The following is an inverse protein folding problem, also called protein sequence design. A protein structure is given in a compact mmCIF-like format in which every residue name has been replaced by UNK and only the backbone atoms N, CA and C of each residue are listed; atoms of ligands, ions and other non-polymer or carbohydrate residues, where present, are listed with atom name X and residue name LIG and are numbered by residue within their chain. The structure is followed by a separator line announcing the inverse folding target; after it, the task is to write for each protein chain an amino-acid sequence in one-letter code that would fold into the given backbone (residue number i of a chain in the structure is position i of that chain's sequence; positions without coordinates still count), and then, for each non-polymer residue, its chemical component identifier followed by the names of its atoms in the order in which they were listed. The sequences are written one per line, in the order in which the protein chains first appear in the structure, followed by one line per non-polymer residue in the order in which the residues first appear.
data_IF_313242287850
#
_entry.id   IF_313242287850
#
_cell.length_a   1.000
_cell.length_b   1.000
_cell.length_c   1.000
_cell.angle_alpha   90.00
_cell.angle_beta   90.00
_cell.angle_gamma   90.00
#
_symmetry.space_group_name_H-M   'P 1'
#
loop_
_entity.id
_entity.type
_entity.pdbx_description
1 polymer ?
#
# COMPACT_ATOMS: atom_id res chain seq x y z
N UNK A 1 -21.98 -10.84 -19.28
CA UNK A 1 -21.76 -9.29 -19.04
C UNK A 1 -19.91 -9.23 -18.43
N UNK A 2 -19.32 -9.17 -19.42
CA UNK A 2 -17.76 -9.00 -18.92
C UNK A 2 -17.81 -7.73 -18.21
N UNK A 3 -17.49 -7.30 -17.20
CA UNK A 3 -17.30 -6.06 -16.25
C UNK A 3 -15.94 -5.91 -16.96
N UNK A 4 -15.77 -4.52 -17.61
CA UNK A 4 -14.81 -4.15 -18.04
C UNK A 4 -14.55 -3.24 -17.16
N UNK A 5 -12.88 -4.09 -16.47
CA UNK A 5 -11.91 -3.56 -15.93
C UNK A 5 -11.68 -2.49 -16.06
N UNK A 6 -11.89 -1.30 -15.49
CA UNK A 6 -11.63 -0.07 -15.07
C UNK A 6 -9.63 -0.08 -15.11
N UNK A 7 -9.38 1.22 -15.92
CA UNK A 7 -7.74 1.29 -15.52
C UNK A 7 -7.59 1.62 -13.83
N UNK A 8 -7.16 0.72 -13.48
CA UNK A 8 -6.87 1.05 -11.65
C UNK A 8 -5.74 2.32 -11.80
N UNK A 9 -6.27 3.95 -11.20
CA UNK A 9 -5.19 4.73 -11.57
C UNK A 9 -3.93 4.30 -10.86
N UNK A 10 -2.51 4.63 -11.34
CA UNK A 10 -1.47 4.32 -11.06
C UNK A 10 -1.29 5.07 -9.88
N UNK A 11 -0.95 4.32 -8.98
CA UNK A 11 -0.18 5.73 -7.83
C UNK A 11 0.72 6.29 -7.90
N UNK A 12 0.84 7.56 -7.62
CA UNK A 12 2.45 8.51 -7.90
C UNK A 12 3.44 7.62 -6.82
N UNK A 13 4.59 7.28 -6.85
CA UNK A 13 5.83 6.64 -6.15
C UNK A 13 5.78 7.86 -5.15
N UNK A 14 5.53 7.81 -3.84
CA UNK A 14 6.11 8.46 -3.15
C UNK A 14 7.58 8.22 -1.96
N UNK A 15 8.22 6.97 -2.59
CA UNK A 15 9.40 6.62 -2.04
C UNK A 15 10.70 7.43 -2.16
N UNK A 16 10.50 8.05 -3.29
CA UNK A 16 11.93 9.52 -3.89
C UNK A 16 11.95 10.17 -2.36
N UNK A 17 11.03 10.86 -2.51
CA UNK A 17 10.50 12.32 -1.51
C UNK A 17 11.35 11.84 -0.10
N UNK A 18 12.17 10.61 -0.30
CA UNK A 18 12.38 10.43 1.06
C UNK A 18 14.07 11.58 1.13
N UNK A 19 14.33 11.64 0.32
CA UNK A 19 15.30 12.53 -0.31
C UNK A 19 15.11 14.03 -0.19
N UNK A 20 16.40 14.87 0.00
CA UNK A 20 16.07 16.24 0.21
C UNK A 20 16.19 16.76 -1.14
N UNK A 21 16.71 16.18 -2.14
CA UNK A 21 16.95 16.64 -3.51
C UNK A 21 15.71 16.27 -4.46
N UNK A 22 14.93 15.03 -4.29
CA UNK A 22 14.06 14.75 -5.17
C UNK A 22 12.91 15.93 -4.20
N UNK A 23 12.73 16.25 -3.38
CA UNK A 23 11.88 17.29 -2.68
C UNK A 23 11.93 18.90 -3.39
N UNK A 24 13.54 19.03 -3.23
CA UNK A 24 13.72 20.29 -4.08
C UNK A 24 13.52 20.27 -5.61
N UNK A 25 14.08 19.38 -6.06
CA UNK A 25 13.10 19.07 -7.93
C UNK A 25 11.82 19.36 -7.71
N UNK A 26 10.93 18.65 -6.97
CA UNK A 26 9.54 18.34 -7.38
C UNK A 26 8.71 19.99 -6.82
N UNK A 27 9.65 20.75 -5.94
CA UNK A 27 9.20 22.08 -5.76
C UNK A 27 9.30 23.11 -6.63
N UNK A 28 10.61 22.77 -7.20
CA UNK A 28 10.69 24.06 -8.88
C UNK A 28 9.68 23.25 -9.90
N UNK A 29 9.70 22.69 -9.54
CA UNK A 29 8.35 22.04 -10.77
C UNK A 29 7.70 22.29 -11.06
N UNK A 30 7.45 21.95 -9.61
CA UNK A 30 5.99 22.62 -9.18
C UNK A 30 5.15 24.02 -9.16
N UNK A 31 6.41 25.08 -8.83
CA UNK A 31 6.00 26.45 -8.58
C UNK A 31 6.37 26.64 -10.17
N UNK A 32 6.98 26.17 -11.52
CA UNK A 32 6.98 26.39 -12.76
C UNK A 32 5.54 26.05 -13.53
N UNK A 33 5.12 24.96 -13.10
CA UNK A 33 4.19 24.03 -13.82
C UNK A 33 2.29 25.39 -13.11
N UNK A 34 2.78 25.68 -11.94
CA UNK A 34 1.57 26.42 -11.47
C UNK A 34 1.24 27.50 -11.83
N UNK A 35 2.45 28.66 -12.14
CA UNK A 35 2.53 29.60 -12.73
C UNK A 35 2.16 29.63 -13.67
N UNK A 36 1.88 28.60 -14.98
CA UNK A 36 1.42 28.38 -15.79
C UNK A 36 0.16 28.16 -16.38
N UNK A 37 -0.40 27.80 -15.51
CA UNK A 37 -1.87 27.62 -14.85
C UNK A 37 -2.81 28.17 -15.19
N UNK A 38 -4.35 28.51 -16.41
CA UNK A 38 -5.08 29.70 -16.52
C UNK A 38 -6.16 29.39 -15.51
N UNK A 39 -6.16 30.36 -14.39
CA UNK A 39 -7.37 30.19 -13.49
C UNK A 39 -8.52 31.10 -13.97
N UNK A 40 -9.74 30.16 -14.75
CA UNK A 40 -10.79 31.03 -15.56
C UNK A 40 -11.82 31.03 -14.25
N UNK A 41 -12.68 31.86 -14.48
CA UNK A 41 -14.19 32.32 -14.33
C UNK A 41 -14.99 30.53 -13.39
N UNK A 42 -14.85 29.77 -14.11
CA UNK A 42 -14.99 28.37 -13.99
C UNK A 42 -13.94 27.54 -12.59
N UNK A 43 -14.96 27.94 -11.21
CA UNK A 43 -13.96 27.05 -10.13
C UNK A 43 -13.51 25.31 -10.64
N UNK A 44 -14.81 25.10 -10.93
CA UNK A 44 -14.17 23.37 -11.20
C UNK A 44 -13.25 22.70 -12.11
N UNK A 45 -13.59 23.95 -13.43
CA UNK A 45 -12.39 23.63 -14.67
C UNK A 45 -10.90 24.27 -13.85
N UNK A 46 -10.87 25.36 -13.23
CA UNK A 46 -9.72 25.79 -12.40
C UNK A 46 -8.87 24.73 -11.51
N UNK A 47 -10.10 24.04 -10.45
CA UNK A 47 -9.42 23.35 -9.67
C UNK A 47 -8.79 22.02 -10.33
N UNK A 48 -9.82 21.70 -11.56
CA UNK A 48 -9.27 20.67 -12.31
C UNK A 48 -8.33 20.58 -13.04
N UNK A 49 -7.71 22.05 -13.89
CA UNK A 49 -6.46 22.36 -14.18
C UNK A 49 -5.17 22.13 -13.31
N UNK A 50 -5.75 22.69 -11.94
CA UNK A 50 -4.62 22.46 -10.86
C UNK A 50 -4.15 21.23 -10.67
N UNK A 51 -5.11 20.41 -10.18
CA UNK A 51 -4.90 18.91 -10.13
C UNK A 51 -4.04 18.36 -11.16
N UNK A 52 -4.53 18.39 -12.21
CA UNK A 52 -3.81 17.76 -13.90
C UNK A 52 -2.30 18.32 -14.31
N UNK A 53 -2.12 19.63 -13.36
CA UNK A 53 -1.20 19.99 -13.58
C UNK A 53 -0.22 19.72 -12.35
N UNK A 54 -0.58 19.66 -11.36
CA UNK A 54 -0.01 18.84 -10.17
C UNK A 54 0.46 17.64 -9.73
N UNK A 55 -0.53 17.00 -10.38
CA UNK A 55 -0.22 15.21 -11.00
C UNK A 55 0.48 15.12 -12.18
N UNK A 56 0.43 15.63 -12.88
CA UNK A 56 1.20 15.42 -14.21
C UNK A 56 2.80 15.60 -14.02
N UNK A 57 3.12 16.70 -12.84
CA UNK A 57 4.33 17.34 -12.42
C UNK A 57 5.28 15.92 -11.36
N UNK A 58 3.82 15.57 -10.73
CA UNK A 58 4.38 14.47 -9.55
C UNK A 58 4.56 13.75 -10.35
N UNK A 59 4.13 12.89 -11.41
CA UNK A 59 4.36 11.58 -12.13
C UNK A 59 5.63 11.53 -13.14
N UNK A 60 5.98 13.34 -13.20
CA UNK A 60 7.59 13.23 -13.86
C UNK A 60 8.71 12.87 -13.26
N UNK A 61 8.16 13.84 -12.13
CA UNK A 61 9.25 13.85 -11.09
C UNK A 61 9.51 12.37 -10.48
N UNK A 62 8.78 12.38 -9.53
CA UNK A 62 8.31 11.06 -9.01
C UNK A 62 8.10 9.57 -9.50
N UNK A 63 8.03 9.30 -10.57
CA UNK A 63 7.20 7.85 -11.52
C UNK A 63 5.97 7.67 -10.62
N UNK A 64 5.79 5.96 -11.63
CA UNK A 64 4.58 5.58 -10.96
C UNK A 64 4.98 5.02 -10.15
N UNK A 65 3.90 3.96 -8.60
CA UNK A 65 4.27 3.72 -8.08
C UNK A 65 4.33 1.96 -9.06
N UNK A 66 5.23 1.31 -8.96
CA UNK A 66 5.27 -0.14 -9.67
C UNK A 66 4.89 -1.38 -8.23
N UNK A 67 3.47 -1.60 -8.10
CA UNK A 67 3.13 -2.55 -7.34
C UNK A 67 3.89 -3.24 -7.30
N UNK A 68 4.85 -3.31 -6.66
CA UNK A 68 5.45 -5.40 -6.52
C UNK A 68 4.67 -6.05 -5.69
N UNK A 69 4.19 -7.25 -6.71
CA UNK A 69 3.70 -8.01 -6.28
C UNK A 69 4.71 -8.91 -5.32
N UNK A 70 4.58 -8.44 -3.65
CA UNK A 70 4.91 -9.12 -2.88
C UNK A 70 3.93 -10.34 -2.73
N UNK A 71 4.41 -11.43 -3.98
CA UNK A 71 3.98 -13.01 -3.72
C UNK A 71 4.48 -13.34 -2.39
N UNK A 72 4.00 -13.97 -1.72
CA UNK A 72 4.13 -14.65 -0.36
C UNK A 72 5.02 -15.91 -1.33
N UNK A 73 5.00 -16.42 -2.01
CA UNK A 73 6.13 -17.51 -2.64
C UNK A 73 7.38 -17.00 -3.04
N UNK A 74 7.72 -15.67 -3.30
CA UNK A 74 8.64 -15.20 -3.29
C UNK A 74 10.19 -15.04 -2.61
N UNK A 75 9.22 -15.08 -1.03
CA UNK A 75 10.24 -15.54 -0.02
C UNK A 75 10.42 -16.75 0.21
N UNK A 76 11.37 -17.46 -0.73
CA UNK A 76 11.91 -18.67 -0.99
C UNK A 76 12.16 -19.36 0.61
N UNK A 77 11.53 -19.98 1.42
CA UNK A 77 11.97 -20.76 2.34
C UNK A 77 12.41 -21.67 1.93
N UNK A 78 14.10 -21.84 2.42
CA UNK A 78 14.80 -22.71 2.14
C UNK A 78 14.66 -24.62 2.31
N UNK A 79 13.93 -24.27 3.24
CA UNK A 79 13.00 -25.34 3.62
C UNK A 79 11.84 -26.04 2.94
N UNK A 80 11.52 -24.93 1.96
CA UNK A 80 10.13 -25.57 1.33
C UNK A 80 10.81 -25.95 -0.21
N UNK A 81 11.93 -25.50 -0.42
CA UNK A 81 12.11 -25.61 -1.82
C UNK A 81 13.35 -27.38 -1.73
N UNK A 82 13.95 -27.41 -0.33
CA UNK A 82 14.25 -29.01 -0.03
C UNK A 82 13.14 -29.69 -0.26
N UNK A 83 12.19 -29.96 0.31
CA UNK A 83 10.60 -30.57 0.40
C UNK A 83 10.58 -30.62 -0.82
N UNK A 84 10.49 -29.81 -1.70
CA UNK A 84 9.75 -29.46 -3.34
C UNK A 84 11.11 -30.63 -3.98
N UNK A 85 12.52 -30.16 -3.89
CA UNK A 85 13.39 -31.29 -4.19
C UNK A 85 13.13 -33.01 -4.24
N UNK A 86 13.01 -33.12 -2.77
CA UNK A 86 12.70 -34.49 -2.37
C UNK A 86 11.27 -35.11 -2.65
N UNK A 87 10.38 -34.17 -3.43
CA UNK A 87 9.32 -34.57 -3.91
C UNK A 87 9.49 -34.67 -5.57
N UNK A 88 10.34 -34.12 -6.01
CA UNK A 88 10.48 -34.16 -7.76
C UNK A 88 11.35 -35.23 -7.51
N UNK A 89 12.46 -35.94 -6.91
CA UNK A 89 13.16 -36.69 -6.84
C UNK A 89 12.32 -38.07 -6.53
N UNK A 90 11.18 -38.04 -5.72
CA UNK A 90 10.57 -39.12 -5.03
C UNK A 90 9.99 -39.46 -6.50
N UNK A 91 9.40 -38.46 -7.07
CA UNK A 91 8.09 -38.75 -8.18
C UNK A 91 9.38 -39.56 -9.41
N UNK A 92 10.36 -38.98 -9.13
CA UNK A 92 11.24 -39.83 -10.75
C UNK A 92 11.71 -40.90 -9.99
N UNK A 93 11.87 -41.52 -8.57
CA UNK A 93 11.52 -42.63 -8.66
C UNK A 93 10.81 -43.75 -8.82
N UNK A 94 9.56 -43.14 -8.63
CA UNK A 94 8.27 -43.92 -8.87
C UNK A 94 7.60 -43.60 -10.16
N UNK A 95 8.11 -42.83 -10.84
CA UNK A 95 7.62 -42.71 -12.58
C UNK A 95 8.51 -44.10 -13.61
N UNK A 96 10.38 -44.27 -12.57
CA UNK A 96 10.63 -45.44 -13.24
C UNK A 96 10.44 -46.82 -12.70
N UNK A 97 9.40 -46.87 -11.62
CA UNK A 97 8.96 -48.37 -11.16
C UNK A 97 7.88 -48.16 -10.58
N UNK A 98 6.59 -47.80 -11.44
CA UNK A 98 5.57 -47.42 -11.04
C UNK A 98 4.70 -48.91 -10.66
N UNK A 99 5.56 -50.31 -10.04
CA UNK A 99 4.55 -51.12 -9.73
C UNK A 99 5.15 -51.05 -8.35
N UNK A 100 5.60 -50.16 -7.51
CA UNK A 100 6.06 -50.43 -6.45
C UNK A 100 5.11 -49.52 -5.79
N UNK A 101 4.44 -50.13 -4.91
CA UNK A 101 3.56 -49.36 -3.91
C UNK A 101 4.33 -48.54 -2.94
N UNK A 102 5.30 -49.04 -2.90
CA UNK A 102 6.62 -48.27 -1.54
C UNK A 102 6.73 -47.07 -2.26
N UNK A 103 7.38 -47.20 -3.14
CA UNK A 103 7.65 -45.77 -3.75
C UNK A 103 6.33 -44.78 -3.99
N UNK A 104 5.32 -45.06 -4.52
CA UNK A 104 4.53 -44.15 -4.65
C UNK A 104 3.63 -43.87 -3.24
N UNK A 105 4.09 -44.87 -2.25
CA UNK A 105 3.59 -43.97 -1.02
C UNK A 105 4.80 -42.86 -0.26
N UNK A 106 5.98 -42.81 -0.68
CA UNK A 106 6.93 -41.64 -0.30
C UNK A 106 6.92 -40.64 -1.34
N UNK A 107 6.16 -41.24 -2.66
CA UNK A 107 6.19 -40.13 -3.45
C UNK A 107 4.82 -38.62 -3.22
N UNK A 108 3.68 -39.45 -2.22
CA UNK A 108 2.48 -39.26 -1.90
C UNK A 108 2.31 -38.74 -0.35
N UNK A 109 3.43 -38.76 0.25
CA UNK A 109 3.87 -38.39 1.55
C UNK A 109 4.52 -37.21 0.89
N UNK A 110 5.56 -37.25 0.46
CA UNK A 110 6.48 -35.83 -0.18
C UNK A 110 5.47 -34.87 -0.44
N UNK A 111 4.31 -35.42 -1.83
CA UNK A 111 3.63 -34.13 -2.00
C UNK A 111 2.98 -33.77 -0.87
N UNK A 112 1.98 -34.45 0.03
CA UNK A 112 1.38 -34.33 1.02
C UNK A 112 2.29 -32.54 2.19
N UNK A 113 3.48 -33.27 2.50
CA UNK A 113 4.58 -32.28 3.50
C UNK A 113 4.66 -30.84 2.32
N UNK A 114 4.85 -30.85 0.92
CA UNK A 114 4.56 -29.68 0.67
C UNK A 114 3.06 -29.08 0.22
N UNK A 115 2.32 -29.59 -0.07
CA UNK A 115 1.41 -28.86 -0.15
C UNK A 115 0.90 -28.43 1.28
N UNK A 116 1.32 -28.92 2.49
CA UNK A 116 1.00 -28.47 3.91
C UNK A 116 1.80 -27.69 3.86
N UNK A 117 3.20 -27.44 3.96
CA UNK A 117 4.09 -26.22 4.44
C UNK A 117 3.17 -24.98 3.11
N UNK A 118 3.35 -25.54 1.77
CA UNK A 118 2.60 -23.73 0.75
C UNK A 118 1.33 -23.62 1.50
N UNK A 119 0.62 -24.23 2.21
CA UNK A 119 -0.52 -23.80 3.18
C UNK A 119 -0.15 -22.99 4.31
N UNK A 120 0.32 -23.62 4.98
CA UNK A 120 0.48 -22.40 6.23
C UNK A 120 1.40 -21.34 5.96
N UNK A 121 2.65 -21.32 4.75
CA UNK A 121 2.93 -20.02 3.98
C UNK A 121 1.87 -19.29 4.22
N UNK A 122 1.04 -19.13 2.78
CA UNK A 122 0.26 -18.81 2.39
C UNK A 122 -0.83 -18.43 3.33
N UNK A 123 -1.58 -19.07 4.49
CA UNK A 123 -2.05 -18.76 6.03
C UNK A 123 -1.19 -17.56 6.45
N UNK A 124 -0.10 -17.23 6.85
CA UNK A 124 0.95 -17.02 7.86
C UNK A 124 0.73 -15.47 7.08
N UNK A 125 0.99 -15.24 5.58
CA UNK A 125 0.93 -13.90 4.98
C UNK A 125 -0.37 -13.72 4.68
N UNK A 126 -1.64 -13.85 4.84
CA UNK A 126 -3.27 -13.70 4.69
C UNK A 126 -3.02 -13.03 6.36
N UNK A 127 -3.04 -13.36 7.40
CA UNK A 127 -2.53 -13.44 8.21
C UNK A 127 -2.00 -11.77 8.91
N UNK A 128 -0.69 -12.06 8.68
CA UNK A 128 0.02 -10.86 8.62
C UNK A 128 -0.64 -9.75 7.95
N UNK A 129 -0.98 -9.64 6.09
CA UNK A 129 -1.85 -8.78 5.45
C UNK A 129 -2.99 -8.27 6.58
N UNK A 130 -3.72 -9.36 6.95
CA UNK A 130 -5.36 -8.67 7.67
C UNK A 130 -4.96 -7.71 8.38
N UNK A 131 -3.58 -8.37 9.96
CA UNK A 131 -3.05 -7.66 10.62
C UNK A 131 -2.49 -6.20 10.38
N UNK A 132 -2.01 -6.10 9.40
CA UNK A 132 -0.92 -4.85 9.51
C UNK A 132 -2.71 -3.56 8.70
N UNK A 133 -3.51 -4.04 7.90
CA UNK A 133 -4.81 -3.45 7.47
C UNK A 133 -5.62 -3.21 8.59
N UNK A 134 -5.58 -4.20 9.56
CA UNK A 134 -6.21 -3.70 10.89
C UNK A 134 -5.54 -2.47 11.38
N UNK A 135 -3.99 -2.43 11.75
CA UNK A 135 -3.18 -1.69 12.35
C UNK A 135 -3.33 -0.45 11.88
N UNK A 136 -4.12 -0.30 10.33
CA UNK A 136 -3.33 0.92 9.76
C UNK A 136 -4.61 1.52 9.83
N UNK A 137 -5.70 0.99 9.84
CA UNK A 137 -7.20 1.37 10.00
C UNK A 137 -7.15 2.17 11.55
N UNK A 138 -6.94 1.24 12.82
CA UNK A 138 -6.64 1.96 13.62
C UNK A 138 -5.69 3.22 14.08
N UNK A 139 -4.38 3.06 13.20
CA UNK A 139 -3.89 4.13 13.46
C UNK A 139 -4.26 5.56 12.88
N UNK A 140 -5.29 5.06 12.04
CA UNK A 140 -6.00 6.39 10.86
C UNK A 140 -7.28 6.68 11.57
N UNK A 141 -7.60 5.77 12.11
CA UNK A 141 -9.09 6.23 13.22
C UNK A 141 -8.40 7.28 14.92
N UNK A 142 -7.36 7.06 15.34
CA UNK A 142 -6.69 7.55 16.23
C UNK A 142 -6.05 9.09 16.11
N UNK A 143 -5.70 8.70 14.75
CA UNK A 143 -5.10 10.19 14.10
C UNK A 143 -6.45 11.00 14.13
N UNK A 144 -7.22 10.59 13.33
CA UNK A 144 -8.75 11.49 13.02
C UNK A 144 -9.46 12.00 14.36
N UNK A 145 -9.49 11.23 15.43
CA UNK A 145 -9.81 11.75 16.79
C UNK A 145 -8.82 12.85 17.84
N UNK A 146 -7.63 11.85 17.23
CA UNK A 146 -6.81 13.59 17.61
C UNK A 146 -6.81 14.63 17.30
N UNK A 147 -6.82 14.96 16.09
CA UNK A 147 -7.47 15.68 14.82
C UNK A 147 -8.50 16.81 15.48
N UNK A 148 -9.80 15.77 16.06
CA UNK A 148 -11.14 16.40 16.55
C UNK A 148 -10.54 16.96 17.43
N UNK A 149 -9.93 16.59 18.67
CA UNK A 149 -10.05 16.84 20.01
C UNK A 149 -9.38 17.76 20.12
N UNK A 150 -7.78 17.90 18.98
CA UNK A 150 -7.35 19.83 18.88
C UNK A 150 -8.18 20.45 18.89
N UNK A 151 -8.72 20.36 17.67
CA UNK A 151 -9.75 21.66 17.11
C UNK A 151 -10.48 21.72 18.05
N UNK A 152 -11.20 20.85 19.31
CA UNK A 152 -12.14 21.34 19.84
C UNK A 152 -11.34 22.14 21.25
N UNK A 153 -10.43 21.90 21.87
CA UNK A 153 -9.76 22.34 23.02
C UNK A 153 -9.28 23.60 21.93
N UNK A 154 -8.48 24.26 20.81
CA UNK A 154 -8.20 25.51 20.00
C UNK A 154 -9.48 26.28 20.06
N UNK A 155 -10.96 25.65 19.59
CA UNK A 155 -12.38 26.60 19.48
C UNK A 155 -12.30 26.76 21.11
N UNK A 156 -12.11 25.49 22.00
CA UNK A 156 -12.88 26.33 23.04
C UNK A 156 -12.07 27.50 23.93
N UNK A 157 -11.00 27.34 23.63
CA UNK A 157 -9.60 28.59 23.98
C UNK A 157 -10.43 29.70 23.45
N UNK A 158 -10.27 30.00 21.90
CA UNK A 158 -10.52 30.96 21.53
C UNK A 158 -12.19 31.38 21.98
N UNK A 159 -13.17 30.87 21.96
CA UNK A 159 -14.90 31.23 22.27
C UNK A 159 -14.08 31.91 23.75
N UNK A 160 -13.75 31.32 25.01
CA UNK A 160 -13.30 31.80 26.15
C UNK A 160 -12.74 32.80 25.97
N UNK A 161 -11.46 33.32 24.94
CA UNK A 161 -10.87 34.40 25.21
C UNK A 161 -11.81 35.47 24.31
N UNK A 162 -12.69 35.34 23.72
CA UNK A 162 -13.92 35.99 22.93
C UNK A 162 -14.34 36.58 24.25
N UNK A 163 -15.18 35.80 24.60
CA UNK A 163 -15.61 36.21 25.46
C UNK A 163 -15.34 36.84 26.74
N UNK A 164 -13.73 36.46 27.28
CA UNK A 164 -12.97 37.87 28.10
C UNK A 164 -13.03 38.85 27.61
N UNK A 165 -12.81 38.96 26.57
CA UNK A 165 -12.52 40.02 25.51
C UNK A 165 -13.44 41.38 25.73
N UNK A 166 -15.05 40.60 25.70
CA UNK A 166 -16.29 40.85 25.63
C UNK A 166 -16.62 41.71 26.73
N UNK A 167 -16.26 40.96 27.52
CA UNK A 167 -16.45 41.25 29.06
C UNK A 167 -15.59 42.45 29.49
N UNK A 168 -14.15 42.38 29.64
CA UNK A 168 -13.48 43.57 29.62
C UNK A 168 -13.93 45.05 28.48
N UNK A 169 -14.75 45.15 27.26
CA UNK A 169 -15.03 46.33 26.79
C UNK A 169 -16.28 46.54 27.15
N UNK A 170 -16.95 45.88 28.04
CA UNK A 170 -18.31 46.21 28.68
C UNK A 170 -18.40 46.55 29.58
N UNK A 171 -17.35 46.39 30.69
CA UNK A 171 -16.88 47.26 32.24
C UNK A 171 -16.39 48.44 31.65
#
# INVERSE_FOLDING_TARGET
MRLQKSSVPKLINVLPLKTVEKHAELSIKLDTALNTVDINDDIESSWKALHDATHSVSVKVLGHSVCKHQDWFNDNNTDVQQLIDKMHSSHSTWKNDKGSSRKENVYKKCRGQVQHALRQMKEAYWSFKAMNSKKLQTERILKRFMMASRKCIVLKSMVLLLFFHQIERHC
#
